data_IF_301910304036
#
_entry.id   IF_301910304036
#
_cell.length_a   1.000
_cell.length_b   1.000
_cell.length_c   1.000
_cell.angle_alpha   90.00
_cell.angle_beta   90.00
_cell.angle_gamma   90.00
#
_symmetry.space_group_name_H-M   'P 1'
#
loop_
_entity.id
_entity.type
_entity.pdbx_description
1 polymer ?
#
# COMPACT_ATOMS: atom_id res chain seq x y z
N UNK A 1 -5.55 -6.20 -19.02
CA UNK A 1 -5.24 -6.49 -17.56
C UNK A 1 -5.69 -5.44 -16.82
N UNK A 2 -6.13 -5.67 -15.93
CA UNK A 2 -6.93 -4.31 -14.75
C UNK A 2 -5.82 -4.34 -13.29
N UNK A 3 -4.96 -3.81 -13.25
CA UNK A 3 -4.12 -3.99 -12.39
C UNK A 3 -4.58 -3.42 -10.96
N UNK A 4 -4.64 -4.45 -9.95
CA UNK A 4 -5.04 -4.76 -8.53
C UNK A 4 -3.69 -3.80 -7.70
N UNK A 5 -4.51 -3.13 -6.77
CA UNK A 5 -2.99 -2.67 -5.98
C UNK A 5 -3.46 -2.73 -4.44
N UNK A 6 -2.66 -2.48 -3.53
CA UNK A 6 -3.40 -2.82 -1.91
C UNK A 6 -2.28 -1.40 -1.03
N UNK A 7 -3.12 -0.83 0.04
CA UNK A 7 -2.61 -0.14 1.03
C UNK A 7 -1.47 -0.75 1.71
N UNK A 8 -0.02 -0.33 2.08
CA UNK A 8 0.61 -0.67 3.12
C UNK A 8 0.88 0.25 3.87
N UNK A 9 1.23 0.39 5.19
CA UNK A 9 1.24 1.38 6.37
C UNK A 9 2.53 0.61 7.29
N UNK A 10 3.18 1.13 8.02
CA UNK A 10 4.66 0.67 9.38
C UNK A 10 3.27 -0.35 9.76
N UNK A 11 2.18 -0.70 10.17
CA UNK A 11 1.51 -1.57 11.01
C UNK A 11 1.36 -2.81 9.85
N UNK A 12 1.08 -2.71 8.07
CA UNK A 12 1.65 -3.29 7.54
C UNK A 12 0.32 -2.92 6.37
N UNK A 13 -0.25 -3.98 5.39
CA UNK A 13 -1.29 -3.99 4.56
C UNK A 13 -2.52 -3.81 5.32
N UNK A 14 -3.08 -3.05 5.07
CA UNK A 14 -4.49 -2.57 5.39
C UNK A 14 -5.61 -3.28 4.87
N UNK A 15 -5.05 -3.46 3.56
CA UNK A 15 -6.31 -3.71 2.44
C UNK A 15 -6.46 -4.57 1.73
N UNK A 16 -7.54 -5.39 1.07
CA UNK A 16 -7.50 -6.12 0.30
C UNK A 16 -7.31 -5.63 -1.09
N UNK A 17 -7.24 -6.39 -2.52
CA UNK A 17 -7.08 -5.40 -3.75
C UNK A 17 -7.92 -4.35 -4.43
N UNK A 18 -8.06 -3.12 -4.50
CA UNK A 18 -8.29 -2.40 -5.12
C UNK A 18 -8.20 -1.72 -6.13
N UNK A 19 -8.92 -1.21 -6.79
CA UNK A 19 -8.70 0.04 -8.22
C UNK A 19 -7.45 0.74 -7.55
N UNK A 20 -6.77 1.36 -9.26
CA UNK A 20 -5.82 2.55 -9.02
C UNK A 20 -6.40 3.86 -8.55
N UNK A 21 -7.80 4.02 -8.71
CA UNK A 21 -8.40 5.43 -8.26
C UNK A 21 -8.78 5.44 -6.43
N UNK A 22 -9.16 4.45 -6.53
CA UNK A 22 -9.43 4.47 -4.83
C UNK A 22 -7.99 4.11 -4.01
N UNK A 23 -7.33 3.35 -4.40
CA UNK A 23 -5.52 3.35 -3.63
C UNK A 23 -5.49 4.78 -3.65
N UNK A 24 -5.69 5.29 -4.87
CA UNK A 24 -5.16 7.01 -4.70
C UNK A 24 -5.56 7.79 -4.04
N UNK A 25 -7.03 7.73 -3.62
CA UNK A 25 -8.11 8.22 -2.75
C UNK A 25 -7.41 8.06 -1.33
N UNK A 26 -7.55 6.73 -1.49
CA UNK A 26 -7.32 6.25 -0.12
C UNK A 26 -5.72 6.88 0.79
N UNK A 27 -4.53 6.52 -0.22
CA UNK A 27 -3.13 7.46 0.36
C UNK A 27 -3.74 8.47 1.00
N UNK A 28 -4.33 9.43 -0.02
CA UNK A 28 -4.35 11.13 0.62
C UNK A 28 -5.50 10.91 1.79
N UNK A 29 -6.31 10.22 2.15
CA UNK A 29 -7.01 10.60 3.38
C UNK A 29 -6.19 10.06 4.18
N UNK A 30 -5.18 8.70 4.16
CA UNK A 30 -4.67 8.47 5.37
C UNK A 30 -3.59 9.64 5.65
N UNK A 31 -2.99 10.53 4.89
CA UNK A 31 -2.25 11.69 4.93
C UNK A 31 -2.58 12.57 5.55
N UNK A 32 -4.33 12.88 5.48
CA UNK A 32 -4.78 14.08 5.58
C UNK A 32 -5.29 13.32 7.63
N UNK A 33 -5.32 12.57 8.04
CA UNK A 33 -5.14 12.21 9.21
C UNK A 33 -3.55 11.40 9.42
N UNK A 34 -2.62 11.93 9.09
CA UNK A 34 -1.02 11.92 9.90
C UNK A 34 -0.39 10.41 9.53
N UNK A 35 -0.89 9.86 8.67
CA UNK A 35 -0.72 8.55 8.21
C UNK A 35 0.09 7.72 7.05
N UNK A 36 1.25 7.71 7.16
CA UNK A 36 2.29 7.69 5.88
C UNK A 36 1.58 6.34 5.16
N UNK A 37 0.85 6.33 3.93
CA UNK A 37 0.45 4.74 3.41
C UNK A 37 0.86 4.62 2.26
N UNK A 38 1.35 3.92 1.70
CA UNK A 38 1.87 3.28 0.60
C UNK A 38 0.94 2.71 -0.61
N UNK A 39 1.15 3.06 -1.86
CA UNK A 39 0.15 1.93 -2.95
C UNK A 39 1.29 0.83 -3.23
N UNK A 40 1.10 -0.58 -3.06
CA UNK A 40 1.48 -1.43 -3.66
C UNK A 40 0.82 -2.38 -4.67
N UNK A 41 1.64 -2.87 -5.54
CA UNK A 41 0.84 -4.14 -6.27
C UNK A 41 -0.14 -5.33 -5.50
N UNK A 42 -0.91 -5.39 -6.02
CA UNK A 42 -1.35 -6.78 -5.39
C UNK A 42 -0.38 -7.85 -4.99
N UNK A 43 0.40 -8.69 -6.14
CA UNK A 43 1.58 -9.07 -5.94
C UNK A 43 2.87 -9.10 -5.02
N UNK A 44 3.19 -7.70 -5.23
CA UNK A 44 4.07 -7.31 -3.53
C UNK A 44 3.02 -7.20 -2.26
N UNK A 45 2.07 -6.87 -2.17
CA UNK A 45 0.85 -6.65 -1.05
C UNK A 45 0.80 -8.34 -0.43
N UNK A 46 0.52 -9.03 -1.48
CA UNK A 46 1.00 -10.44 -1.21
C UNK A 46 2.15 -10.87 -0.61
N UNK A 47 3.06 -10.74 -1.23
CA UNK A 47 4.74 -11.18 -1.03
C UNK A 47 4.95 -11.12 0.81
N UNK A 48 4.69 -9.27 0.88
CA UNK A 48 5.38 -9.36 2.20
C UNK A 48 3.82 -9.74 3.41
N UNK A 49 2.99 -9.81 3.49
CA UNK A 49 1.93 -10.44 3.93
C UNK A 49 2.50 -12.05 4.32
N UNK A 50 3.06 -12.39 3.40
CA UNK A 50 3.11 -13.77 3.49
C UNK A 50 4.47 -14.47 3.88
N UNK A 51 5.45 -13.48 3.27
CA UNK A 51 6.72 -13.62 3.50
C UNK A 51 7.45 -13.28 5.35
N UNK A 52 6.73 -12.15 5.65
CA UNK A 52 7.16 -11.08 6.58
C UNK A 52 7.94 -10.14 6.02
N UNK A 53 8.44 -10.62 4.49
CA UNK A 53 9.57 -9.63 4.18
C UNK A 53 9.68 -7.79 4.25
N UNK A 54 10.17 -7.11 4.75
CA UNK A 54 9.96 -5.76 5.17
C UNK A 54 9.86 -5.54 3.47
N UNK A 55 9.05 -3.93 3.66
CA UNK A 55 8.91 -3.03 2.75
C UNK A 55 9.58 -2.14 2.93
N UNK A 56 10.62 -1.85 1.58
CA UNK A 56 11.95 -0.59 1.70
C UNK A 56 11.11 0.24 1.42
N UNK A 57 10.93 1.32 2.54
CA UNK A 57 10.68 2.74 2.08
C UNK A 57 11.09 3.85 0.92
N UNK A 58 10.54 4.22 0.21
CA UNK A 58 10.78 5.25 -0.74
C UNK A 58 11.51 6.26 -0.03
N UNK A 59 12.73 6.83 0.10
CA UNK A 59 13.40 7.71 0.53
C UNK A 59 13.85 8.54 -0.26
N UNK A 60 13.25 10.08 0.28
CA UNK A 60 13.48 11.22 -0.75
C UNK A 60 14.37 11.95 0.00
N UNK A 61 15.35 12.14 -0.99
CA UNK A 61 16.98 13.26 -0.48
C UNK A 61 16.54 14.87 -1.25
#
# INVERSE_FOLDING_TARGET
MRHKYMIYTQEGILENSVTRDEAIEKVKQYHEHGIDAYIVSQTEGERIKEKGEEFHLPKWE
#
